data_IF_117887678037
#
_entry.id   IF_117887678037
#
_cell.length_a   1.000
_cell.length_b   1.000
_cell.length_c   1.000
_cell.angle_alpha   90.00
_cell.angle_beta   90.00
_cell.angle_gamma   90.00
#
_symmetry.space_group_name_H-M   'P 1'
#
loop_
_entity.id
_entity.type
_entity.pdbx_description
1 polymer ?
#
# COMPACT_ATOMS: atom_id res chain seq x y z
N UNK A 1 60.81 38.35 39.94
CA UNK A 1 60.24 38.99 38.77
C UNK A 1 59.10 38.24 37.84
N UNK A 2 58.00 38.05 38.56
CA UNK A 2 57.17 36.90 38.61
C UNK A 2 55.83 37.01 38.05
N UNK A 3 55.48 38.10 38.95
CA UNK A 3 54.29 37.83 38.77
C UNK A 3 53.29 38.18 37.60
N UNK A 4 53.91 39.10 36.54
CA UNK A 4 53.76 39.27 35.03
C UNK A 4 53.20 37.93 34.50
N UNK A 5 54.58 36.97 34.99
CA UNK A 5 54.55 35.84 33.92
C UNK A 5 53.65 35.01 34.30
N UNK A 6 53.38 34.92 35.98
CA UNK A 6 52.40 34.07 36.55
C UNK A 6 50.81 34.47 35.71
N UNK A 7 50.58 36.07 35.55
CA UNK A 7 49.84 36.60 35.27
C UNK A 7 49.33 36.27 33.67
N UNK A 8 50.30 36.36 32.85
CA UNK A 8 50.13 35.35 31.45
C UNK A 8 49.94 34.09 31.36
N UNK A 9 50.38 33.36 32.06
CA UNK A 9 50.11 31.65 32.12
C UNK A 9 48.79 31.68 32.59
N UNK A 10 47.95 32.37 33.56
CA UNK A 10 46.79 32.26 33.91
C UNK A 10 45.88 32.86 32.93
N UNK A 11 46.25 33.51 32.38
CA UNK A 11 45.62 34.57 31.66
C UNK A 11 45.66 33.35 30.01
N UNK A 12 46.53 32.85 29.68
CA UNK A 12 46.85 31.68 28.65
C UNK A 12 45.87 30.45 28.95
N UNK A 13 46.05 30.24 30.31
CA UNK A 13 45.16 28.76 30.64
C UNK A 13 43.92 28.79 30.83
N UNK A 14 43.26 30.07 30.61
CA UNK A 14 41.64 30.78 31.04
C UNK A 14 41.32 31.01 29.09
N UNK A 15 41.91 31.11 28.82
CA UNK A 15 41.68 30.92 26.99
C UNK A 15 41.71 29.81 26.43
N UNK A 16 42.70 28.58 27.29
CA UNK A 16 42.85 27.43 26.50
C UNK A 16 41.51 27.02 27.22
N UNK A 17 41.13 27.20 28.63
CA UNK A 17 39.50 26.13 29.10
C UNK A 17 38.72 27.27 28.17
N UNK A 18 38.36 28.54 28.25
CA UNK A 18 37.27 29.15 27.10
C UNK A 18 37.10 28.41 25.54
N UNK A 19 38.26 28.14 24.87
CA UNK A 19 38.26 27.57 23.80
C UNK A 19 37.54 26.30 24.08
N UNK A 20 38.05 25.51 24.53
CA UNK A 20 37.63 24.16 24.79
C UNK A 20 36.56 24.08 25.29
N UNK A 21 35.35 24.70 25.96
CA UNK A 21 33.96 24.94 26.54
C UNK A 21 33.43 24.94 25.05
N UNK A 22 34.24 26.57 24.66
CA UNK A 22 32.71 26.48 23.28
C UNK A 22 33.35 25.76 22.70
N UNK A 23 34.38 24.63 22.08
CA UNK A 23 34.25 23.61 21.44
C UNK A 23 33.32 22.41 21.47
N UNK A 24 33.50 21.87 22.63
CA UNK A 24 32.43 21.33 23.71
C UNK A 24 31.14 21.46 23.45
N UNK A 25 30.72 22.46 23.95
CA UNK A 25 29.38 23.32 23.61
C UNK A 25 28.91 22.92 22.25
N UNK A 26 29.84 23.16 21.19
CA UNK A 26 29.60 23.51 19.55
C UNK A 26 29.16 21.80 19.36
N UNK A 27 29.85 20.72 19.75
CA UNK A 27 29.54 19.95 19.12
C UNK A 27 28.38 18.91 20.27
N UNK A 28 28.19 19.93 21.36
CA UNK A 28 26.59 19.26 22.01
C UNK A 28 25.65 20.01 21.04
N UNK A 29 26.03 20.96 20.59
CA UNK A 29 24.62 22.12 20.17
C UNK A 29 24.19 20.83 18.50
N UNK A 30 25.71 20.52 17.88
CA UNK A 30 25.20 19.58 16.75
C UNK A 30 25.10 18.19 16.69
N UNK A 31 25.23 17.83 18.16
CA UNK A 31 24.68 16.60 18.31
C UNK A 31 22.78 16.48 18.76
N UNK A 32 22.56 17.77 19.41
CA UNK A 32 21.39 17.78 19.50
C UNK A 32 20.42 18.23 18.43
N UNK A 33 20.92 19.36 16.95
CA UNK A 33 19.86 19.36 16.00
C UNK A 33 20.05 17.76 15.39
N UNK A 34 21.16 17.50 15.52
CA UNK A 34 20.90 16.20 14.90
C UNK A 34 19.91 14.70 15.12
N UNK A 35 19.91 14.87 16.41
CA UNK A 35 18.95 14.00 16.79
C UNK A 35 17.50 14.78 17.06
N UNK A 36 17.60 16.28 16.51
CA UNK A 36 16.04 16.91 16.32
C UNK A 36 15.61 16.29 14.90
N UNK A 37 16.48 16.25 13.99
CA UNK A 37 16.14 16.11 12.64
C UNK A 37 16.01 14.77 12.26
N UNK A 38 16.49 13.58 12.57
CA UNK A 38 16.32 12.55 13.23
C UNK A 38 14.67 12.06 13.82
N UNK A 39 14.63 12.73 14.87
CA UNK A 39 13.52 12.84 15.21
C UNK A 39 12.44 12.97 14.76
N UNK A 40 12.59 13.93 13.88
CA UNK A 40 11.47 14.30 12.92
C UNK A 40 11.03 13.24 11.98
N UNK A 41 12.36 13.00 11.38
CA UNK A 41 12.42 12.02 10.40
C UNK A 41 11.53 10.15 10.84
N UNK A 42 11.83 10.11 11.75
CA UNK A 42 11.23 8.90 12.77
C UNK A 42 9.72 9.20 13.04
N UNK A 43 8.92 10.47 13.50
CA UNK A 43 7.83 10.40 13.67
C UNK A 43 6.90 10.86 12.56
N UNK A 44 7.55 11.16 11.31
CA UNK A 44 6.69 11.43 10.41
C UNK A 44 6.49 9.67 10.09
N UNK A 45 7.77 8.86 9.65
CA UNK A 45 7.55 7.97 9.35
C UNK A 45 6.58 7.39 10.27
N UNK A 46 6.94 6.93 11.45
CA UNK A 46 5.55 6.67 12.58
C UNK A 46 4.14 6.84 12.13
N UNK A 47 4.09 7.93 12.06
CA UNK A 47 2.74 8.66 11.55
C UNK A 47 2.33 7.47 10.56
N UNK A 48 3.30 7.50 9.34
CA UNK A 48 2.41 6.77 8.04
C UNK A 48 2.14 5.34 8.48
N UNK A 49 3.30 4.70 9.02
CA UNK A 49 3.05 3.51 9.51
C UNK A 49 1.82 3.26 10.29
N UNK A 50 1.17 3.85 11.23
CA UNK A 50 0.38 3.85 12.35
C UNK A 50 -1.10 4.09 12.08
N UNK A 51 -0.88 4.74 10.73
CA UNK A 51 -1.80 4.98 9.95
C UNK A 51 -2.54 3.84 8.64
N UNK A 52 -1.55 3.23 8.31
CA UNK A 52 -1.16 2.03 7.54
C UNK A 52 -1.72 1.17 8.77
N UNK A 53 -1.33 0.85 9.89
CA UNK A 53 -2.06 -0.37 10.66
C UNK A 53 -3.22 -0.17 11.07
N UNK A 54 -3.85 1.48 11.16
CA UNK A 54 -5.05 1.28 11.99
C UNK A 54 -6.42 1.31 10.46
N UNK A 55 -5.30 1.36 9.17
CA UNK A 55 -6.37 1.22 8.23
C UNK A 55 -6.84 -0.48 8.37
N UNK A 56 -5.37 -1.25 8.65
CA UNK A 56 -5.48 -3.03 8.93
C UNK A 56 -6.43 -3.27 10.04
N UNK A 57 -6.77 -2.49 10.63
CA UNK A 57 -7.44 -2.96 11.96
C UNK A 57 -7.07 -3.06 13.00
N UNK A 58 -5.68 -2.75 13.33
CA UNK A 58 -4.84 -3.24 14.52
C UNK A 58 -5.56 -1.92 15.46
N UNK A 59 -5.80 -2.50 16.54
CA UNK A 59 -6.54 -1.83 17.90
C UNK A 59 -5.80 -0.50 18.28
N UNK A 60 -6.23 0.75 18.59
CA UNK A 60 -5.04 1.72 19.23
C UNK A 60 -4.11 1.54 20.34
N UNK A 61 -4.94 1.08 20.98
CA UNK A 61 -4.08 0.59 22.34
C UNK A 61 -2.98 -0.65 22.19
N UNK A 62 -3.07 -0.95 21.15
CA UNK A 62 -1.78 -2.26 20.62
C UNK A 62 -0.67 -1.13 19.93
N UNK A 63 -1.00 0.36 19.53
CA UNK A 63 -0.49 1.48 19.12
C UNK A 63 0.58 2.55 19.77
N UNK A 64 -0.22 2.09 21.29
CA UNK A 64 0.76 3.04 22.12
C UNK A 64 1.62 2.00 22.73
N UNK A 65 2.67 3.00 23.11
CA UNK A 65 4.15 1.91 24.27
C UNK A 65 3.42 2.04 25.56
N UNK A 66 3.63 1.13 26.20
CA UNK A 66 3.30 0.80 27.72
C UNK A 66 4.21 1.58 28.33
N UNK A 67 3.93 2.18 29.69
CA UNK A 67 4.19 3.00 30.72
C UNK A 67 5.74 2.32 31.18
N UNK A 68 5.55 1.11 31.29
CA UNK A 68 6.97 0.05 31.21
C UNK A 68 8.18 0.57 30.62
N UNK A 69 8.07 0.34 29.46
CA UNK A 69 8.39 0.56 27.62
C UNK A 69 9.05 1.78 27.97
N UNK A 70 8.33 2.84 28.30
CA UNK A 70 8.92 4.22 27.84
C UNK A 70 9.69 4.66 29.26
N UNK A 71 9.36 3.98 30.37
CA UNK A 71 10.78 3.91 31.44
C UNK A 71 11.87 3.28 31.07
N UNK A 72 12.26 2.04 30.50
CA UNK A 72 13.13 1.83 29.89
C UNK A 72 14.29 2.33 28.98
N UNK A 73 13.28 2.61 27.87
CA UNK A 73 13.88 3.53 26.64
C UNK A 73 14.29 4.85 27.32
N UNK A 74 13.64 5.25 28.22
CA UNK A 74 14.14 6.63 29.11
C UNK A 74 15.62 6.39 29.51
N UNK A 75 15.54 5.42 30.54
CA UNK A 75 16.45 4.68 30.66
C UNK A 75 17.97 5.05 29.48
N UNK A 76 17.61 4.57 29.35
CA UNK A 76 19.06 4.33 27.55
C UNK A 76 19.19 5.72 27.60
N UNK A 77 18.29 6.49 27.03
CA UNK A 77 18.89 8.13 26.87
C UNK A 77 19.54 8.58 28.00
N UNK A 78 19.95 8.70 29.39
CA UNK A 78 20.18 8.88 30.25
C UNK A 78 21.67 9.81 30.03
N UNK A 79 22.54 8.88 29.11
CA UNK A 79 23.62 8.95 28.49
C UNK A 79 24.05 10.37 27.97
N UNK A 80 22.90 11.60 27.72
CA UNK A 80 23.17 12.64 27.42
C UNK A 80 22.65 12.38 26.01
N UNK A 81 22.91 13.55 24.63
CA UNK A 81 22.70 14.08 23.60
C UNK A 81 22.71 12.74 22.13
N UNK A 82 23.89 11.94 22.61
CA UNK A 82 24.75 11.36 21.94
C UNK A 82 24.25 9.57 22.25
N UNK A 83 23.63 9.41 23.30
CA UNK A 83 22.92 8.45 23.40
C UNK A 83 21.23 8.84 22.94
N UNK A 84 20.62 9.80 22.74
CA UNK A 84 20.16 10.08 22.30
C UNK A 84 19.82 9.65 20.73
N UNK A 85 20.59 11.04 19.58
CA UNK A 85 20.99 10.04 19.04
C UNK A 85 21.03 8.70 18.37
N UNK A 86 22.04 8.02 19.01
CA UNK A 86 22.38 7.03 18.68
C UNK A 86 20.83 6.04 18.82
N UNK A 87 19.96 6.35 19.83
CA UNK A 87 18.81 5.68 20.19
C UNK A 87 18.05 5.93 18.83
N UNK A 88 17.63 7.13 18.27
CA UNK A 88 16.97 7.67 17.38
C UNK A 88 17.60 7.04 16.26
N UNK A 89 18.99 6.44 16.00
CA UNK A 89 19.55 6.10 14.94
C UNK A 89 18.99 4.37 14.56
N UNK A 90 19.04 3.85 16.09
CA UNK A 90 18.41 2.13 15.94
C UNK A 90 17.19 2.31 16.07
N UNK A 91 16.05 3.52 16.18
CA UNK A 91 14.61 3.39 16.39
C UNK A 91 14.37 3.42 14.83
N UNK A 92 15.35 4.21 13.80
CA UNK A 92 14.68 4.06 12.24
C UNK A 92 15.17 2.63 11.58
N UNK A 93 16.44 2.26 11.83
CA UNK A 93 16.64 1.40 11.35
C UNK A 93 15.37 0.11 11.61
N UNK A 94 14.40 0.20 12.83
CA UNK A 94 13.77 -0.79 13.42
C UNK A 94 12.17 -0.23 12.44
N UNK A 95 11.97 0.66 12.00
CA UNK A 95 11.16 1.43 11.34
C UNK A 95 10.82 1.21 10.25
N UNK A 96 12.63 0.94 9.05
CA UNK A 96 12.89 0.42 8.38
C UNK A 96 12.58 -0.57 7.70
N UNK A 97 12.75 -1.19 8.93
CA UNK A 97 12.65 -2.67 9.01
C UNK A 97 11.28 -2.97 8.98
N UNK A 98 10.54 -2.82 10.00
CA UNK A 98 8.89 -2.99 9.65
C UNK A 98 8.38 -2.40 8.57
N UNK A 99 8.52 -1.30 7.57
CA UNK A 99 8.10 -0.92 6.76
C UNK A 99 8.60 -1.65 5.73
N UNK A 100 9.22 -2.86 5.39
CA UNK A 100 9.58 -4.00 4.97
C UNK A 100 8.77 -4.64 4.73
N UNK A 101 8.47 -5.15 6.11
CA UNK A 101 7.74 -5.98 6.17
C UNK A 101 6.43 -5.75 6.24
N UNK A 102 5.72 -4.64 6.10
CA UNK A 102 4.51 -4.22 5.74
C UNK A 102 4.18 -4.17 4.46
N UNK A 103 5.32 -3.30 4.00
CA UNK A 103 5.22 -3.84 2.06
C UNK A 103 5.51 -5.34 1.74
N UNK A 104 6.47 -6.10 2.08
CA UNK A 104 6.27 -7.39 1.59
C UNK A 104 5.09 -7.98 2.51
N UNK A 105 4.51 -8.04 3.25
CA UNK A 105 3.62 -8.43 3.62
C UNK A 105 1.83 -8.12 3.05
N UNK A 106 1.92 -7.10 1.79
CA UNK A 106 0.78 -6.28 1.22
C UNK A 106 -0.42 -7.62 1.05
N UNK A 107 -1.20 -7.98 1.51
CA UNK A 107 -2.53 -8.49 1.27
C UNK A 107 -2.93 -7.82 -0.19
N UNK A 108 -3.22 -8.54 -0.74
CA UNK A 108 -4.08 -8.41 -2.00
C UNK A 108 -5.58 -7.79 -1.97
N UNK A 109 -5.72 -6.92 -1.25
CA UNK A 109 -7.05 -6.57 -0.82
C UNK A 109 -8.02 -5.99 -1.72
N UNK A 110 -8.77 -6.94 -2.56
CA UNK A 110 -9.48 -6.52 -3.57
C UNK A 110 -10.80 -5.62 -3.32
N UNK A 111 -10.82 -5.07 -2.20
CA UNK A 111 -11.73 -3.88 -1.74
C UNK A 111 -10.79 -2.45 -2.14
N UNK A 112 -9.58 -2.25 -1.87
CA UNK A 112 -8.48 -1.11 -2.06
C UNK A 112 -8.65 -0.90 -3.39
N UNK A 113 -8.78 -1.94 -4.59
CA UNK A 113 -8.65 -1.91 -5.76
C UNK A 113 -9.90 -0.67 -6.68
N UNK A 114 -8.93 -0.35 -7.38
CA UNK A 114 -9.66 1.02 -8.24
C UNK A 114 -10.74 0.05 -8.75
N UNK A 115 -11.89 0.73 -9.63
CA UNK A 115 -13.19 -0.28 -9.37
C UNK A 115 -13.15 -0.84 -10.74
N UNK A 116 -12.61 -0.35 -11.72
CA UNK A 116 -12.10 -0.80 -13.23
C UNK A 116 -11.17 -2.39 -13.44
N UNK A 117 -10.04 -1.92 -12.67
CA UNK A 117 -9.41 -3.81 -12.58
C UNK A 117 -10.22 -4.70 -11.29
N UNK A 118 -11.23 -4.29 -10.47
CA UNK A 118 -11.69 -5.12 -9.59
C UNK A 118 -13.15 -5.25 -10.09
N UNK A 119 -13.32 -4.71 -11.12
CA UNK A 119 -14.99 -5.29 -11.87
C UNK A 119 -14.14 -5.75 -13.01
N UNK A 120 -13.29 -5.83 -13.76
CA UNK A 120 -12.56 -6.90 -14.89
C UNK A 120 -12.34 -8.33 -14.21
N UNK A 121 -11.78 -8.44 -12.93
CA UNK A 121 -11.33 -9.58 -12.64
C UNK A 121 -12.64 -10.64 -12.47
N UNK A 122 -13.91 -9.62 -11.99
CA UNK A 122 -15.10 -10.05 -11.83
C UNK A 122 -16.12 -10.76 -12.85
N UNK A 123 -16.22 -9.58 -13.71
CA UNK A 123 -16.94 -9.67 -15.24
C UNK A 123 -16.28 -10.43 -15.86
N UNK A 124 -14.75 -10.49 -16.30
CA UNK A 124 -13.85 -11.13 -17.21
C UNK A 124 -14.03 -12.59 -17.45
N UNK A 125 -13.69 -13.26 -16.37
CA UNK A 125 -14.13 -15.08 -16.16
C UNK A 125 -15.43 -15.12 -16.72
N UNK A 126 -16.63 -14.33 -16.29
CA UNK A 126 -18.26 -14.82 -16.42
C UNK A 126 -17.94 -14.73 -17.86
N UNK A 127 -18.03 -13.45 -18.43
CA UNK A 127 -18.03 -13.35 -19.81
C UNK A 127 -17.31 -14.01 -21.08
N UNK A 128 -16.50 -14.47 -20.77
CA UNK A 128 -16.01 -15.88 -21.46
C UNK A 128 -16.34 -16.81 -21.38
N UNK A 129 -17.76 -17.31 -20.43
CA UNK A 129 -17.85 -18.80 -20.54
C UNK A 129 -18.65 -18.99 -21.35
N UNK A 130 -19.84 -18.25 -22.34
CA UNK A 130 -20.10 -18.09 -23.14
C UNK A 130 -20.02 -18.00 -24.26
N UNK A 131 -18.79 -16.94 -24.99
CA UNK A 131 -18.13 -17.35 -26.40
C UNK A 131 -17.12 -18.40 -26.35
N UNK A 132 -16.72 -18.47 -25.19
CA UNK A 132 -15.85 -20.43 -25.31
C UNK A 132 -16.66 -21.43 -25.64
N UNK A 133 -18.02 -21.75 -25.03
CA UNK A 133 -18.70 -22.67 -25.22
C UNK A 133 -19.38 -22.43 -26.75
N UNK A 134 -20.05 -21.14 -27.51
CA UNK A 134 -20.09 -21.56 -28.84
C UNK A 134 -18.86 -21.78 -29.51
N UNK A 135 -17.27 -21.29 -29.56
CA UNK A 135 -16.26 -22.04 -29.73
C UNK A 135 -15.73 -23.73 -30.23
N UNK A 136 -16.27 -23.83 -28.76
CA UNK A 136 -16.69 -25.17 -28.36
C UNK A 136 -16.94 -26.34 -29.52
N UNK A 137 -18.04 -25.77 -29.45
CA UNK A 137 -19.88 -26.31 -29.92
C UNK A 137 -19.07 -25.87 -31.85
N UNK A 138 -18.73 -25.03 -31.81
CA UNK A 138 -18.41 -24.75 -33.51
C UNK A 138 -17.01 -25.69 -34.15
N UNK A 139 -16.08 -25.97 -33.17
CA UNK A 139 -15.04 -27.03 -33.54
C UNK A 139 -15.58 -28.45 -33.67
N UNK A 140 -16.55 -28.62 -32.72
CA UNK A 140 -17.03 -30.04 -32.58
C UNK A 140 -17.89 -30.14 -33.40
N UNK A 141 -18.82 -29.98 -33.61
CA UNK A 141 -19.79 -30.05 -35.18
C UNK A 141 -19.70 -28.84 -36.37
N UNK A 142 -18.61 -28.48 -36.50
CA UNK A 142 -18.83 -27.26 -37.70
C UNK A 142 -20.39 -26.33 -37.78
N UNK A 143 -20.13 -26.28 -39.19
CA UNK A 143 -20.60 -25.56 -39.73
C UNK A 143 -22.40 -25.70 -39.53
N UNK A 144 -22.91 -26.18 -38.90
CA UNK A 144 -24.16 -27.49 -38.94
C UNK A 144 -25.77 -26.36 -38.09
N UNK A 145 -26.50 -27.48 -37.64
CA UNK A 145 -27.51 -26.75 -36.71
C UNK A 145 -27.60 -26.83 -35.96
N UNK A 146 -26.36 -27.57 -34.81
CA UNK A 146 -26.11 -27.62 -33.75
C UNK A 146 -25.55 -26.00 -33.65
N UNK A 147 -24.58 -25.55 -34.18
CA UNK A 147 -24.15 -24.43 -34.35
C UNK A 147 -24.93 -22.90 -34.38
N UNK A 148 -25.71 -23.51 -35.48
CA UNK A 148 -26.76 -22.17 -35.65
C UNK A 148 -27.62 -22.27 -34.47
N UNK A 149 -28.04 -23.66 -33.76
CA UNK A 149 -28.65 -23.50 -32.43
C UNK A 149 -27.92 -22.57 -31.17
N UNK A 150 -26.22 -23.00 -31.22
CA UNK A 150 -25.70 -22.53 -29.91
C UNK A 150 -25.78 -20.50 -30.17
N UNK A 151 -25.81 -20.53 -31.81
CA UNK A 151 -25.85 -19.24 -31.69
C UNK A 151 -26.73 -18.23 -31.53
N UNK A 152 -28.15 -19.25 -31.85
CA UNK A 152 -29.33 -18.56 -31.11
C UNK A 152 -29.66 -18.17 -29.57
N UNK A 153 -29.44 -19.62 -28.88
CA UNK A 153 -29.47 -19.67 -27.21
C UNK A 153 -28.24 -18.63 -26.93
N UNK A 154 -26.99 -18.51 -27.43
CA UNK A 154 -26.18 -17.55 -27.14
C UNK A 154 -26.22 -16.07 -27.44
N UNK A 155 -27.52 -15.44 -27.73
CA UNK A 155 -27.78 -14.29 -28.00
C UNK A 155 -28.25 -13.55 -26.27
N UNK A 156 -29.25 -14.24 -25.98
CA UNK A 156 -29.79 -13.63 -24.40
C UNK A 156 -28.89 -14.22 -23.39
N UNK A 157 -27.18 -14.92 -23.57
CA UNK A 157 -26.65 -15.08 -22.83
C UNK A 157 -25.63 -13.79 -21.86
N UNK A 158 -25.43 -13.17 -22.82
CA UNK A 158 -24.77 -12.14 -22.35
C UNK A 158 -25.12 -11.15 -21.41
N UNK A 159 -26.95 -10.61 -21.24
CA UNK A 159 -27.12 -10.10 -20.51
C UNK A 159 -27.48 -10.95 -18.94
N UNK A 160 -27.49 -12.31 -19.65
CA UNK A 160 -27.67 -13.12 -18.11
C UNK A 160 -26.60 -13.09 -17.59
N UNK A 161 -25.23 -12.90 -18.17
CA UNK A 161 -23.89 -12.78 -17.56
C UNK A 161 -23.63 -11.89 -17.05
N UNK A 162 -24.22 -10.42 -17.30
CA UNK A 162 -24.27 -9.32 -17.02
C UNK A 162 -25.03 -9.09 -15.79
N UNK A 163 -25.92 -9.93 -15.40
CA UNK A 163 -26.62 -9.68 -14.09
C UNK A 163 -26.07 -10.54 -13.36
N UNK A 164 -25.57 -11.82 -13.13
CA UNK A 164 -25.15 -12.12 -12.17
C UNK A 164 -23.78 -11.86 -11.92
N UNK A 165 -22.97 -11.26 -12.87
CA UNK A 165 -21.94 -10.32 -12.62
C UNK A 165 -22.04 -8.77 -11.71
N UNK A 166 -23.07 -8.53 -12.12
CA UNK A 166 -23.72 -7.60 -11.30
C UNK A 166 -23.98 -7.70 -9.92
N UNK A 167 -24.84 -8.67 -9.60
CA UNK A 167 -25.17 -9.47 -8.11
C UNK A 167 -23.76 -9.80 -7.56
N UNK A 168 -23.04 -10.22 -7.99
CA UNK A 168 -21.70 -11.26 -7.57
C UNK A 168 -20.70 -9.50 -7.08
N UNK A 169 -20.72 -8.64 -8.15
CA UNK A 169 -20.08 -7.67 -7.23
C UNK A 169 -20.93 -7.24 -6.24
N UNK A 170 -21.99 -6.97 -5.99
CA UNK A 170 -22.90 -6.25 -4.93
C UNK A 170 -22.79 -7.66 -3.73
N UNK A 171 -22.54 -8.25 -3.93
CA UNK A 171 -22.43 -9.62 -2.63
C UNK A 171 -20.92 -9.36 -2.13
N UNK A 172 -19.76 -9.42 -2.68
CA UNK A 172 -18.26 -9.62 -3.12
C UNK A 172 -18.04 -8.33 -2.21
N UNK A 173 -18.80 -7.25 -2.38
CA UNK A 173 -17.57 -6.02 -2.55
C UNK A 173 -19.37 -5.26 -1.48
N UNK A 174 -19.66 -5.92 -0.46
CA UNK A 174 -20.41 -4.87 0.67
C UNK A 174 -19.24 -3.82 1.45
N UNK A 175 -19.79 -2.68 0.75
CA UNK A 175 -18.97 -1.16 1.41
C UNK A 175 -19.57 -1.60 2.65
N UNK A 176 -18.26 -2.17 3.88
CA UNK A 176 -18.11 -1.34 5.46
C UNK A 176 -18.61 -0.33 5.48
N UNK A 177 -19.09 0.52 4.96
CA UNK A 177 -19.19 2.24 5.68
C UNK A 177 -20.41 2.67 4.68
N UNK A 178 -21.18 3.80 5.07
CA UNK A 178 -22.27 4.36 4.80
C UNK A 178 -21.80 5.26 3.68
N UNK A 179 -20.41 4.60 2.49
CA UNK A 179 -20.45 4.77 1.06
C UNK A 179 -21.32 4.05 0.18
N UNK A 180 -22.05 4.57 -0.96
CA UNK A 180 -22.42 3.57 -2.40
C UNK A 180 -21.41 2.80 -2.74
N UNK A 181 -21.26 1.90 -2.82
CA UNK A 181 -20.07 1.36 -3.81
C UNK A 181 -20.24 2.00 -5.46
N UNK A 182 -19.25 2.39 -6.23
CA UNK A 182 -19.01 2.78 -7.25
C UNK A 182 -19.10 1.82 -8.38
N UNK A 183 -20.74 1.79 -8.62
CA UNK A 183 -20.90 0.42 -9.50
C UNK A 183 -20.97 1.29 -11.17
N UNK A 184 -19.70 1.03 -11.63
CA UNK A 184 -19.80 1.10 -13.71
C UNK A 184 -20.60 0.66 -13.72
N UNK A 185 -22.15 0.56 -14.50
CA UNK A 185 -23.05 -0.19 -14.42
C UNK A 185 -22.42 -0.56 -16.10
N UNK A 186 -21.93 0.68 -16.64
CA UNK A 186 -21.58 0.80 -18.13
C UNK A 186 -20.51 0.12 -18.68
N UNK A 187 -19.38 -0.18 -17.83
CA UNK A 187 -18.47 -0.84 -18.28
C UNK A 187 -18.44 -2.07 -17.84
N UNK A 188 -19.03 -2.74 -16.96
CA UNK A 188 -19.62 -4.02 -16.97
C UNK A 188 -20.33 -5.00 -18.04
N UNK A 189 -21.38 -3.81 -18.48
CA UNK A 189 -21.85 -4.41 -20.04
C UNK A 189 -21.05 -4.51 -21.12
N UNK A 190 -20.57 -3.47 -21.09
CA UNK A 190 -18.95 -3.62 -22.39
C UNK A 190 -18.87 -4.63 -22.20
N UNK A 191 -17.90 -5.16 -21.11
CA UNK A 191 -17.26 -5.98 -20.66
C UNK A 191 -17.79 -7.47 -21.03
N UNK A 192 -19.28 -7.54 -20.74
CA UNK A 192 -19.91 -8.67 -21.04
C UNK A 192 -20.45 -8.68 -22.41
N UNK A 193 -20.68 -7.64 -23.04
CA UNK A 193 -21.47 -7.58 -24.49
C UNK A 193 -20.26 -7.83 -25.87
N UNK A 194 -18.77 -6.90 -25.80
CA UNK A 194 -18.15 -6.74 -26.87
C UNK A 194 -17.56 -8.64 -26.76
N UNK A 195 -17.28 -9.16 -25.79
CA UNK A 195 -16.46 -10.82 -26.41
C UNK A 195 -17.24 -11.84 -27.23
N UNK A 196 -18.54 -11.35 -26.51
CA UNK A 196 -19.84 -12.35 -27.40
C UNK A 196 -20.36 -11.90 -28.47
N UNK A 197 -20.54 -10.73 -28.58
CA UNK A 197 -20.58 -10.03 -30.45
C UNK A 197 -19.44 -10.18 -30.88
N UNK A 198 -18.26 -10.09 -30.89
CA UNK A 198 -16.99 -10.34 -31.74
C UNK A 198 -16.81 -11.45 -32.19
N UNK A 199 -17.13 -12.91 -31.36
CA UNK A 199 -17.18 -14.27 -31.86
C UNK A 199 -18.12 -14.87 -32.34
N UNK A 200 -19.63 -14.48 -31.85
CA UNK A 200 -20.43 -14.58 -32.86
C UNK A 200 -20.54 -14.20 -33.94
N UNK A 201 -20.08 -12.95 -34.73
CA UNK A 201 -19.76 -12.51 -35.44
C UNK A 201 -18.66 -12.93 -36.48
N UNK A 202 -17.53 -13.69 -35.49
CA UNK A 202 -16.45 -14.45 -36.32
C UNK A 202 -16.74 -15.56 -36.58
N UNK A 203 -17.86 -15.87 -36.20
CA UNK A 203 -18.23 -17.35 -36.44
C UNK A 203 -19.28 -17.87 -37.45
N UNK A 204 -19.71 -16.49 -37.32
CA UNK A 204 -20.97 -16.13 -38.85
C UNK A 204 -20.41 -15.94 -39.90
N UNK A 205 -19.06 -15.20 -39.76
CA UNK A 205 -18.43 -14.80 -40.81
C UNK A 205 -17.33 -16.02 -42.01
N UNK A 206 -17.02 -17.38 -40.34
CA UNK A 206 -16.09 -18.48 -40.94
C UNK A 206 -17.19 -19.50 -41.45
N UNK A 207 -18.53 -19.53 -40.70
CA UNK A 207 -19.72 -20.35 -41.55
C UNK A 207 -20.28 -19.76 -43.04
N UNK A 208 -19.86 -18.53 -43.53
CA UNK A 208 -20.14 -17.74 -44.88
C UNK A 208 -19.39 -17.88 -45.76
N UNK A 209 -17.61 -17.93 -44.97
CA UNK A 209 -16.55 -18.24 -46.12
C UNK A 209 -16.46 -19.73 -46.30
N UNK A 210 -16.98 -20.98 -45.78
CA UNK A 210 -16.66 -22.23 -45.98
C UNK A 210 -17.85 -22.48 -46.45
#
# INVERSE_FOLDING_TARGET
>A
MDAWQDYLAAARQLDGVRRSAAAAAGEQARSVQAAREELAEVRTRLAAQQTRLRDRGVPQISLVPSPPELTEEARSMTGGPAAVLSGLRTARDRVDAADGVLVARRPLRPGSWPARPRNLLVYGPIALVVPLIQVVVYVATGAGAATVAALICGLPMPAVAFVAGWIGVGRLFRSTGAGRVDRTSRFGALVCLVPAVLVTAGLLLAMLAG
#
